data_IF_309483355649
#
_entry.id   IF_309483355649
#
_cell.length_a   1.000
_cell.length_b   1.000
_cell.length_c   1.000
_cell.angle_alpha   90.00
_cell.angle_beta   90.00
_cell.angle_gamma   90.00
#
_symmetry.space_group_name_H-M   'P 1'
#
loop_
_entity.id
_entity.type
_entity.pdbx_description
1 polymer ?
#
# COMPACT_ATOMS: atom_id res chain seq x y z
N UNK A 1 -4.62 -0.04 -8.77
CA UNK A 1 -5.45 0.72 -7.57
C UNK A 1 -6.27 -1.07 -6.97
N UNK A 2 -6.82 -1.21 -8.13
CA UNK A 2 -8.11 -2.19 -7.71
C UNK A 2 -7.78 -3.79 -7.31
N UNK A 3 -6.62 -4.24 -7.16
CA UNK A 3 -6.19 -5.65 -6.51
C UNK A 3 -5.60 -5.04 -5.05
N UNK A 4 -5.22 -3.97 -4.95
CA UNK A 4 -4.96 -3.30 -3.44
C UNK A 4 -6.21 -2.67 -2.59
N UNK A 5 -7.26 -2.56 -3.30
CA UNK A 5 -8.92 -2.68 -2.46
C UNK A 5 -9.54 -4.22 -2.75
N UNK A 6 -9.38 -5.01 -3.60
CA UNK A 6 -9.58 -6.35 -3.47
C UNK A 6 -9.05 -7.29 -2.48
N UNK A 7 -7.94 -6.58 -2.07
CA UNK A 7 -7.44 -7.65 -1.01
C UNK A 7 -7.99 -7.64 0.28
N UNK A 8 -8.60 -6.99 0.61
CA UNK A 8 -9.93 -6.34 1.67
C UNK A 8 -11.12 -7.67 1.91
N UNK A 9 -11.11 -8.15 0.60
CA UNK A 9 -12.06 -9.49 0.77
C UNK A 9 -11.50 -10.86 0.69
N UNK A 10 -10.06 -11.01 1.09
CA UNK A 10 -9.70 -12.10 1.06
C UNK A 10 -9.47 -13.02 2.34
N UNK A 11 -10.02 -12.09 3.67
CA UNK A 11 -9.60 -12.31 4.59
C UNK A 11 -11.61 -12.80 5.30
N UNK A 12 -12.37 -12.50 4.16
CA UNK A 12 -13.65 -12.98 4.43
C UNK A 12 -13.60 -14.11 3.58
N UNK A 13 -12.98 -14.24 2.15
CA UNK A 13 -13.33 -15.17 1.18
C UNK A 13 -12.91 -16.96 2.01
N UNK A 14 -11.44 -16.43 2.39
CA UNK A 14 -10.26 -17.64 2.56
C UNK A 14 -11.12 -18.83 3.24
N UNK A 15 -11.62 -18.32 4.63
CA UNK A 15 -12.33 -19.39 5.59
C UNK A 15 -13.57 -20.23 4.56
N UNK A 16 -14.14 -19.72 3.51
CA UNK A 16 -14.45 -20.43 2.87
C UNK A 16 -14.02 -21.37 1.91
N UNK A 17 -13.11 -21.48 1.79
CA UNK A 17 -12.19 -22.16 0.66
C UNK A 17 -11.32 -23.54 1.44
N UNK A 18 -11.97 -24.43 0.71
CA UNK A 18 -11.39 -25.63 1.12
C UNK A 18 -9.39 -24.67 1.76
N UNK A 19 -9.23 -25.67 2.92
CA UNK A 19 -7.88 -25.33 3.34
C UNK A 19 -6.29 -25.47 1.87
N UNK A 20 -6.33 -26.32 1.12
CA UNK A 20 -5.93 -27.23 0.10
C UNK A 20 -5.46 -25.87 -1.02
N UNK A 21 -6.81 -25.13 -1.57
CA UNK A 21 -6.81 -24.26 -2.06
C UNK A 21 -6.43 -23.01 -1.98
N UNK A 22 -6.52 -22.79 -0.53
CA UNK A 22 -6.20 -21.37 -0.09
C UNK A 22 -5.03 -20.52 -0.66
N UNK A 23 -3.55 -21.59 -0.24
CA UNK A 23 -2.81 -20.93 -0.97
C UNK A 23 -2.41 -21.01 -2.57
N UNK A 24 -3.50 -21.59 -2.87
CA UNK A 24 -3.47 -21.15 -5.02
C UNK A 24 -4.05 -20.11 -4.54
N UNK A 25 -5.03 -19.93 -4.35
CA UNK A 25 -5.38 -18.39 -4.34
C UNK A 25 -5.01 -17.27 -4.54
N UNK A 26 -3.77 -17.35 -3.19
CA UNK A 26 -3.19 -16.35 -2.88
C UNK A 26 -2.16 -15.75 -3.63
N UNK A 27 -1.65 -17.20 -4.23
CA UNK A 27 -0.72 -17.12 -5.00
C UNK A 27 -0.94 -16.87 -6.30
N UNK A 28 -2.18 -17.08 -7.06
CA UNK A 28 -3.29 -16.39 -8.49
C UNK A 28 -3.32 -15.13 -7.67
N UNK A 29 -3.82 -14.62 -6.50
CA UNK A 29 -3.88 -13.15 -6.52
C UNK A 29 -2.76 -12.18 -6.73
N UNK A 30 -1.58 -12.59 -6.04
CA UNK A 30 -0.38 -12.48 -6.26
C UNK A 30 0.25 -12.41 -7.74
N UNK A 31 0.17 -13.15 -8.52
CA UNK A 31 0.42 -13.20 -9.47
C UNK A 31 -0.48 -12.52 -10.58
N UNK A 32 -1.49 -12.40 -10.18
CA UNK A 32 -2.43 -11.24 -11.07
C UNK A 32 -2.02 -9.94 -11.05
N UNK A 33 -1.51 -9.71 -10.00
CA UNK A 33 -0.92 -8.22 -9.67
C UNK A 33 0.23 -7.75 -9.79
N UNK A 34 1.34 -8.95 -10.05
CA UNK A 34 2.75 -8.66 -10.66
C UNK A 34 2.17 -8.76 -12.18
N UNK A 35 1.22 -9.56 -13.09
CA UNK A 35 0.96 -9.30 -13.92
C UNK A 35 0.60 -7.80 -14.57
N UNK A 36 -0.40 -7.47 -13.94
CA UNK A 36 -0.52 -6.20 -13.96
C UNK A 36 0.40 -4.87 -13.59
N UNK A 37 1.33 -5.33 -12.94
CA UNK A 37 2.23 -4.35 -13.13
C UNK A 37 3.51 -4.35 -14.48
N UNK A 38 3.70 -5.94 -14.32
CA UNK A 38 4.62 -5.74 -15.46
C UNK A 38 4.17 -4.95 -16.80
N UNK A 39 2.64 -5.42 -17.30
CA UNK A 39 1.81 -5.33 -18.22
C UNK A 39 1.80 -3.64 -18.15
N UNK A 40 1.79 -3.17 -17.51
CA UNK A 40 1.97 -0.91 -17.01
C UNK A 40 3.27 -0.98 -18.19
N UNK A 41 3.82 -1.79 -18.21
CA UNK A 41 5.69 -1.64 -18.73
C UNK A 41 6.46 -1.04 -17.24
N UNK A 42 6.03 -1.74 -16.37
CA UNK A 42 7.13 -1.69 -14.83
C UNK A 42 7.99 -2.88 -15.25
N UNK A 43 8.81 -3.00 -14.98
CA UNK A 43 9.73 -4.04 -15.08
C UNK A 43 10.16 -4.31 -13.90
N UNK A 44 10.86 -3.06 -12.67
CA UNK A 44 11.69 -3.70 -11.94
C UNK A 44 10.20 -3.23 -10.78
N UNK A 45 10.50 -3.99 -9.66
CA UNK A 45 10.33 -3.71 -8.52
C UNK A 45 11.29 -3.58 -7.11
N UNK A 46 11.55 -2.64 -6.77
CA UNK A 46 12.74 -1.25 -6.66
C UNK A 46 11.89 -1.69 -4.77
N UNK A 47 11.80 -2.93 -4.08
CA UNK A 47 11.80 -2.99 -2.21
C UNK A 47 12.40 -2.49 -1.99
N UNK A 48 14.00 -2.57 -2.16
CA UNK A 48 14.96 -2.26 -1.11
C UNK A 48 15.15 -1.07 -1.26
N UNK A 49 15.06 -0.06 -2.23
CA UNK A 49 14.70 1.32 -2.30
C UNK A 49 13.73 1.64 -1.70
N UNK A 50 12.55 1.23 -1.94
CA UNK A 50 11.42 1.52 -1.07
C UNK A 50 11.48 1.78 0.13
N UNK A 51 11.99 0.81 1.07
CA UNK A 51 12.67 0.49 2.19
C UNK A 51 13.00 1.80 2.84
N UNK A 52 14.47 1.63 2.14
CA UNK A 52 15.66 2.50 3.11
C UNK A 52 15.78 4.05 2.19
N UNK A 53 15.05 4.48 1.66
CA UNK A 53 15.32 5.55 0.59
C UNK A 53 13.95 6.40 1.57
N UNK A 54 14.41 8.02 2.69
CA UNK A 54 14.09 8.33 3.31
C UNK A 54 13.01 9.71 2.44
N UNK A 55 13.48 9.97 1.35
CA UNK A 55 12.55 10.37 0.11
C UNK A 55 11.34 9.91 -0.12
N UNK A 56 10.99 8.77 -0.21
CA UNK A 56 9.76 8.24 -0.36
C UNK A 56 8.40 8.07 0.81
N UNK A 57 8.94 8.90 2.06
CA UNK A 57 8.39 8.78 3.05
C UNK A 57 8.44 10.31 3.44
N UNK A 58 8.63 11.30 2.43
CA UNK A 58 8.49 12.59 3.23
C UNK A 58 7.41 13.36 2.83
N UNK A 59 6.40 13.46 4.18
CA UNK A 59 5.46 14.20 4.12
C UNK A 59 5.52 15.77 3.85
N UNK A 60 4.71 16.43 3.25
CA UNK A 60 4.89 17.80 2.96
C UNK A 60 4.84 18.57 3.93
N UNK A 61 5.78 19.58 4.47
CA UNK A 61 5.87 20.71 6.08
C UNK A 61 4.21 21.11 6.26
N UNK A 62 3.13 21.04 5.61
CA UNK A 62 1.74 21.49 5.99
C UNK A 62 1.09 20.46 6.33
N UNK A 63 1.70 19.48 6.04
CA UNK A 63 1.26 17.69 6.38
C UNK A 63 1.56 16.90 7.62
N UNK A 64 2.74 17.54 7.80
CA UNK A 64 3.53 16.93 8.64
C UNK A 64 3.29 16.45 9.91
N UNK A 65 3.34 15.61 10.44
CA UNK A 65 2.93 15.62 11.67
C UNK A 65 4.37 15.67 13.22
N UNK A 66 3.43 16.35 13.89
CA UNK A 66 4.22 16.35 15.16
C UNK A 66 5.23 15.49 15.24
N UNK A 67 6.08 15.32 15.98
CA UNK A 67 7.51 14.23 16.31
C UNK A 67 6.94 13.20 17.28
N UNK A 68 5.73 13.61 18.15
CA UNK A 68 4.72 12.57 19.10
C UNK A 68 3.36 12.00 18.07
N UNK A 69 3.05 13.24 17.38
CA UNK A 69 2.29 12.35 17.03
C UNK A 69 2.02 10.88 15.57
N UNK A 70 0.98 10.41 15.78
CA UNK A 70 0.87 9.26 14.92
C UNK A 70 0.64 9.54 13.10
N UNK A 71 1.34 9.38 12.43
CA UNK A 71 1.55 10.06 10.83
C UNK A 71 -0.09 9.38 10.28
N UNK A 72 -0.46 8.49 10.98
CA UNK A 72 -1.57 8.00 9.82
C UNK A 72 -3.12 8.70 10.35
N UNK A 73 -3.00 9.43 11.18
CA UNK A 73 -3.59 10.69 11.28
C UNK A 73 -4.15 11.61 10.15
N UNK A 74 -2.81 12.12 9.90
CA UNK A 74 -2.67 13.05 8.58
C UNK A 74 -2.99 12.20 7.20
N UNK A 75 -2.36 11.21 6.70
CA UNK A 75 -2.92 10.00 5.60
C UNK A 75 -3.75 9.94 5.62
N UNK A 76 -4.63 9.54 6.44
CA UNK A 76 -6.57 9.36 6.66
C UNK A 76 -7.02 10.39 6.74
N UNK A 77 -7.04 11.56 7.21
CA UNK A 77 -7.55 13.00 7.13
C UNK A 77 -7.37 13.57 5.61
N UNK A 78 -6.12 13.22 5.08
CA UNK A 78 -5.95 13.66 3.32
C UNK A 78 -6.89 12.86 2.48
N UNK A 79 -6.90 11.54 2.99
CA UNK A 79 -7.94 10.30 2.09
C UNK A 79 -9.07 11.04 1.91
N UNK A 80 -9.87 11.16 3.03
CA UNK A 80 -10.82 11.59 3.88
C UNK A 80 -11.55 12.42 2.68
N UNK A 81 -10.93 13.78 2.47
CA UNK A 81 -11.10 14.83 2.19
C UNK A 81 -10.86 14.83 0.17
N UNK A 82 -10.00 13.95 0.18
CA UNK A 82 -9.81 13.91 -1.47
C UNK A 82 -10.53 13.83 -2.68
N UNK A 83 -10.80 14.32 -3.19
CA UNK A 83 -12.39 14.42 -4.19
C UNK A 83 -11.98 13.25 -5.23
N UNK A 84 -10.38 12.76 -5.77
CA UNK A 84 -10.74 11.45 -6.32
C UNK A 84 -10.69 9.91 -5.20
N UNK A 85 -12.16 9.55 -5.77
CA UNK A 85 -12.65 8.39 -4.51
C UNK A 85 -11.41 6.78 -4.78
N UNK A 86 -10.70 7.09 -5.45
CA UNK A 86 -9.76 6.06 -6.06
C UNK A 86 -8.57 6.14 -4.49
N UNK A 87 -8.28 7.31 -4.27
CA UNK A 87 -7.09 7.83 -3.62
C UNK A 87 -7.47 7.32 -2.28
N UNK A 88 -8.87 7.44 -1.86
CA UNK A 88 -9.88 6.97 -0.35
C UNK A 88 -9.93 5.74 -0.51
N UNK A 89 -10.34 5.10 -1.73
CA UNK A 89 -10.16 3.66 -1.31
C UNK A 89 -9.12 2.55 -1.25
N UNK A 90 -7.58 3.52 -1.93
CA UNK A 90 -6.66 2.85 -1.61
C UNK A 90 -6.15 2.71 0.06
N UNK A 91 -6.40 4.33 0.01
CA UNK A 91 -5.74 4.50 1.57
C UNK A 91 -6.10 3.81 2.86
N UNK A 92 -7.87 3.59 2.52
CA UNK A 92 -8.37 2.73 3.37
C UNK A 92 -8.28 1.57 3.20
N UNK A 93 -7.87 0.85 2.48
CA UNK A 93 -7.61 -1.17 2.22
C UNK A 93 -5.47 -1.32 2.76
N UNK A 94 -4.67 -0.16 2.65
CA UNK A 94 -3.47 0.30 3.14
C UNK A 94 -3.51 0.12 4.77
N UNK A 95 -4.62 0.96 5.16
CA UNK A 95 -5.26 1.38 6.63
C UNK A 95 -5.46 -0.20 7.68
N UNK A 96 -6.41 -0.63 6.58
CA UNK A 96 -7.09 -2.00 6.94
C UNK A 96 -5.63 -3.04 7.08
N UNK A 97 -5.25 -3.08 6.42
CA UNK A 97 -4.02 -3.98 6.29
C UNK A 97 -2.96 -3.68 7.22
N UNK A 98 -2.69 -2.44 7.34
CA UNK A 98 -1.37 -1.94 8.68
C UNK A 98 -2.14 -2.59 9.71
N UNK A 99 -3.66 -2.55 10.35
CA UNK A 99 -4.09 -2.91 11.45
C UNK A 99 -4.35 -4.54 11.40
N UNK A 100 -4.15 -5.23 10.44
CA UNK A 100 -4.17 -6.74 10.53
C UNK A 100 -2.45 -7.44 10.39
N UNK A 101 -1.67 -6.55 9.97
CA UNK A 101 -0.06 -7.21 10.00
C UNK A 101 0.75 -5.50 10.58
N UNK A 102 0.12 -5.22 10.94
CA UNK A 102 0.80 -3.60 12.28
C UNK A 102 2.28 -4.52 12.88
N UNK A 103 2.44 -5.47 13.41
CA UNK A 103 3.85 -5.97 14.23
C UNK A 103 4.23 -7.05 13.34
N UNK A 104 4.26 -6.88 12.12
CA UNK A 104 5.19 -7.82 10.77
C UNK A 104 6.37 -7.39 11.30
N UNK A 105 7.70 -8.03 11.85
CA UNK A 105 9.05 -7.58 11.71
C UNK A 105 9.13 -7.66 10.31
N UNK A 106 10.53 -7.26 10.53
CA UNK A 106 11.47 -7.77 9.10
C UNK A 106 11.41 -9.09 8.72
N UNK A 107 11.49 -9.29 7.72
CA UNK A 107 11.33 -10.55 6.66
C UNK A 107 10.28 -11.54 7.03
N UNK A 108 9.01 -10.85 7.83
CA UNK A 108 8.36 -11.57 7.76
C UNK A 108 7.17 -12.06 6.78
N UNK A 109 7.76 -11.13 5.64
CA UNK A 109 6.98 -11.17 4.09
C UNK A 109 8.07 -11.98 3.24
N UNK A 110 9.07 -12.43 3.70
CA UNK A 110 10.28 -13.03 3.00
C UNK A 110 9.90 -14.20 2.17
N UNK A 111 9.98 -13.91 0.68
CA UNK A 111 10.11 -14.85 0.17
C UNK A 111 11.11 -14.79 -1.28
N UNK A 112 10.93 -15.10 -2.60
CA UNK A 112 11.23 -15.59 -3.58
C UNK A 112 11.64 -13.84 -4.16
N UNK A 113 10.87 -13.15 -3.77
CA UNK A 113 10.83 -11.61 -4.03
C UNK A 113 12.26 -10.85 -4.06
N UNK A 114 12.98 -10.49 -4.85
CA UNK A 114 14.30 -9.35 -3.94
C UNK A 114 13.50 -8.28 -3.30
N UNK A 115 14.50 -8.24 -1.93
CA UNK A 115 13.95 -7.41 -1.09
C UNK A 115 12.81 -7.46 -0.21
N UNK A 116 12.65 -8.50 -0.46
CA UNK A 116 10.79 -9.05 0.16
C UNK A 116 11.39 -8.98 1.99
N UNK A 117 12.37 -9.43 2.31
CA UNK A 117 13.26 -9.74 3.31
C UNK A 117 13.44 -8.36 4.52
N UNK A 118 13.51 -7.10 3.62
CA UNK A 118 13.32 -5.76 4.20
C UNK A 118 11.97 -5.05 4.34
N UNK A 119 11.00 -6.10 4.42
CA UNK A 119 9.26 -5.43 4.32
C UNK A 119 9.23 -5.54 5.49
N UNK A 120 8.50 -4.91 6.50
CA UNK A 120 8.17 -4.52 7.73
C UNK A 120 6.70 -4.14 7.93
N UNK A 121 5.99 -3.94 9.43
CA UNK A 121 4.55 -3.44 9.22
C UNK A 121 4.78 -1.91 8.69
N UNK A 122 5.62 -1.54 8.54
CA UNK A 122 5.79 0.47 7.94
C UNK A 122 5.24 -0.08 6.78
N UNK A 123 5.84 -1.05 6.19
CA UNK A 123 5.29 -0.72 4.75
C UNK A 123 3.78 -0.15 3.92
N UNK A 124 2.92 -0.60 4.82
CA UNK A 124 1.62 -0.05 4.77
C UNK A 124 1.87 1.80 4.93
N UNK A 125 2.47 2.17 5.53
CA UNK A 125 2.04 3.34 5.67
C UNK A 125 2.96 4.41 4.93
N UNK A 126 4.05 3.58 4.55
CA UNK A 126 5.11 3.74 3.09
C UNK A 126 4.53 4.10 2.33
N UNK A 127 3.76 3.05 1.88
CA UNK A 127 2.78 2.81 0.39
C UNK A 127 1.46 3.70 0.40
N UNK A 128 1.09 4.39 1.56
CA UNK A 128 -0.26 5.50 1.50
C UNK A 128 0.77 6.79 1.49
N UNK A 129 1.79 6.74 2.14
CA UNK A 129 2.36 8.39 2.03
C UNK A 129 2.63 8.87 0.32
N UNK A 130 3.94 7.63 -0.29
CA UNK A 130 4.31 7.34 -1.04
C UNK A 130 2.43 7.56 -2.62
N UNK A 131 1.59 7.23 -2.50
CA UNK A 131 0.13 6.95 -2.74
C UNK A 131 -0.14 8.79 -2.70
N UNK A 132 -0.29 9.59 -1.82
CA UNK A 132 -0.48 10.66 -1.47
C UNK A 132 0.72 11.77 -2.17
N UNK A 133 1.69 11.09 -2.21
CA UNK A 133 3.14 12.02 -3.08
C UNK A 133 2.48 11.93 -4.50
N UNK A 134 2.22 10.93 -5.31
CA UNK A 134 2.34 10.25 -6.71
C UNK A 134 0.96 11.62 -6.93
N UNK A 135 -0.17 11.16 -6.21
CA UNK A 135 -1.76 11.77 -6.51
C UNK A 135 -1.70 12.93 -6.35
N UNK A 136 -1.77 13.59 -4.95
CA UNK A 136 -1.66 14.99 -4.23
C UNK A 136 -2.34 14.60 -3.16
N UNK A 137 -1.83 15.36 -1.85
CA UNK A 137 -2.43 15.46 -0.65
C UNK A 137 -3.80 16.98 -0.39
N UNK A 138 -4.97 16.51 0.34
CA UNK A 138 -5.57 17.17 -0.02
C UNK A 138 -5.27 18.62 0.70
N UNK A 139 -5.85 19.64 -0.26
CA UNK A 139 -5.30 21.22 -0.11
C UNK A 139 -4.50 21.35 -1.29
N UNK A 140 -3.77 20.14 -1.58
CA UNK A 140 -2.84 21.05 -2.28
C UNK A 140 -3.42 20.65 -4.41
N UNK A 141 -3.69 21.49 -4.94
CA UNK A 141 -4.22 21.71 -6.40
C UNK A 141 -4.20 20.19 -7.09
N UNK A 142 -5.09 19.64 -7.66
CA UNK A 142 -5.45 18.32 -8.31
C UNK A 142 -4.35 18.70 -9.67
N UNK A 143 -3.63 17.60 -9.45
CA UNK A 143 -2.89 16.87 -10.76
C UNK A 143 -3.86 15.91 -11.55
N UNK A 144 -4.39 16.00 -12.91
CA UNK A 144 -4.95 15.34 -13.38
C UNK A 144 -4.27 14.00 -13.90
N UNK A 145 -3.67 13.54 -12.54
CA UNK A 145 -3.02 11.69 -12.98
C UNK A 145 -4.44 10.97 -12.93
N UNK A 146 -4.60 10.70 -13.67
CA UNK A 146 -5.98 9.53 -14.45
C UNK A 146 -5.10 8.14 -13.79
N UNK A 147 -5.53 7.21 -12.98
CA UNK A 147 -5.05 5.99 -12.61
C UNK A 147 -5.21 4.76 -13.59
N UNK A 148 -4.65 4.86 -14.81
CA UNK A 148 -5.07 4.46 -16.10
C UNK A 148 -3.33 3.50 -16.06
#
# INVERSE_FOLDING_TARGET
MHLVTSSLFLPAILPHIDEQLRPILLKAFFKTAICIWVGQGRYELRISECMKEPSFIMVPDSQSPGKADNPWFKVLASAAKHPDEHTTKIIRALSFNANTYGDSQPGYYSCDLKGSELLDSTLFLRASIMTLNKIYWSGEGAMDSKWY
#
